data_IF_685157720380
#
_entry.id   IF_685157720380
#
_cell.length_a   1.000
_cell.length_b   1.000
_cell.length_c   1.000
_cell.angle_alpha   90.00
_cell.angle_beta   90.00
_cell.angle_gamma   90.00
#
_symmetry.space_group_name_H-M   'P 1'
#
loop_
_entity.id
_entity.type
_entity.pdbx_description
1 polymer ?
#
# COMPACT_ATOMS: atom_id res chain seq x y z
N UNK A 1 -19.44 -7.69 -18.81
CA UNK A 1 -19.26 -6.41 -18.63
C UNK A 1 -18.24 -5.99 -17.48
N UNK A 2 -16.67 -5.37 -18.62
CA UNK A 2 -15.63 -4.65 -17.72
C UNK A 2 -16.54 -3.23 -17.32
N UNK A 3 -16.58 -3.48 -15.89
CA UNK A 3 -16.99 -2.32 -15.08
C UNK A 3 -15.64 -1.26 -15.28
N UNK A 4 -15.43 -0.03 -15.19
CA UNK A 4 -15.36 0.96 -15.51
C UNK A 4 -14.64 1.77 -14.42
N UNK A 5 -13.32 1.68 -13.98
CA UNK A 5 -12.91 2.08 -12.56
C UNK A 5 -12.12 3.29 -13.16
N UNK A 6 -13.32 4.38 -12.91
CA UNK A 6 -13.08 5.84 -13.18
C UNK A 6 -13.60 6.91 -11.76
N UNK A 7 -12.91 8.13 -11.74
CA UNK A 7 -13.66 9.16 -11.25
C UNK A 7 -14.49 9.75 -11.15
N UNK A 8 -15.78 9.90 -10.24
CA UNK A 8 -17.25 9.79 -10.12
C UNK A 8 -17.38 11.27 -10.63
N UNK A 9 -16.77 12.48 -10.39
CA UNK A 9 -16.49 13.88 -10.13
C UNK A 9 -16.44 13.75 -11.79
N UNK A 10 -14.88 13.67 -12.47
CA UNK A 10 -14.40 13.92 -14.06
C UNK A 10 -14.98 12.97 -14.47
N UNK A 11 -14.74 11.34 -14.16
CA UNK A 11 -14.35 10.16 -15.06
C UNK A 11 -13.40 9.81 -15.61
N UNK A 12 -11.92 10.69 -14.99
CA UNK A 12 -10.47 10.48 -15.21
C UNK A 12 -10.24 10.10 -14.34
N UNK A 13 -8.80 9.13 -14.91
CA UNK A 13 -8.32 7.94 -14.00
C UNK A 13 -8.20 7.76 -12.24
N UNK A 14 -8.06 7.05 -12.22
CA UNK A 14 -8.17 6.95 -10.63
C UNK A 14 -6.57 6.40 -10.32
N UNK A 15 -5.95 6.59 -8.80
CA UNK A 15 -4.64 5.86 -8.86
C UNK A 15 -5.05 5.53 -7.15
N UNK A 16 -4.65 4.51 -6.78
CA UNK A 16 -4.50 3.51 -5.86
C UNK A 16 -3.53 4.24 -5.03
N UNK A 17 -3.65 4.33 -3.63
CA UNK A 17 -2.32 4.81 -2.84
C UNK A 17 -2.89 4.26 -1.47
N UNK A 18 -1.31 3.50 -0.67
CA UNK A 18 -1.62 2.82 0.21
C UNK A 18 -0.20 3.43 1.47
N UNK A 19 -0.45 3.62 2.81
CA UNK A 19 0.53 4.16 3.81
C UNK A 19 0.83 3.11 4.66
N UNK A 20 1.73 2.74 4.35
CA UNK A 20 2.53 1.52 4.90
C UNK A 20 3.74 1.61 6.03
N UNK A 21 3.44 1.73 6.99
CA UNK A 21 4.08 1.81 8.27
C UNK A 21 5.15 1.01 7.89
N UNK A 22 6.71 0.75 8.04
CA UNK A 22 7.27 -0.36 8.24
C UNK A 22 8.67 0.99 9.48
N UNK A 23 9.07 -0.72 10.10
CA UNK A 23 10.56 -0.62 10.77
C UNK A 23 11.45 -1.30 10.21
N UNK A 24 12.14 -0.84 9.55
CA UNK A 24 13.64 -1.42 9.72
C UNK A 24 14.67 -1.40 10.22
N UNK A 25 15.59 -2.82 10.76
CA UNK A 25 15.80 -2.53 11.94
C UNK A 25 17.49 -3.78 11.71
N UNK A 26 18.65 -3.44 12.11
CA UNK A 26 19.93 -3.91 11.93
C UNK A 26 20.73 -4.27 12.94
N UNK A 27 20.89 -5.48 12.91
CA UNK A 27 21.63 -6.21 14.12
C UNK A 27 23.09 -5.33 14.04
N UNK A 28 23.56 -4.58 15.19
CA UNK A 28 24.75 -3.91 15.06
C UNK A 28 26.11 -4.79 15.75
N UNK A 29 26.79 -4.81 15.22
CA UNK A 29 28.31 -6.01 15.99
C UNK A 29 29.15 -4.71 16.89
N UNK A 30 30.02 -5.80 17.95
CA UNK A 30 30.61 -4.82 18.71
C UNK A 30 31.67 -4.24 17.85
N UNK A 31 32.30 -4.37 16.77
CA UNK A 31 32.73 -3.68 16.19
C UNK A 31 32.22 -2.30 15.18
N UNK A 32 31.18 -1.71 15.62
CA UNK A 32 30.18 -1.20 14.42
C UNK A 32 29.91 -1.78 13.32
N UNK A 33 29.87 -3.10 12.81
CA UNK A 33 29.43 -3.32 11.65
C UNK A 33 27.83 -3.70 11.50
N UNK A 34 27.40 -3.13 10.93
CA UNK A 34 25.71 -3.16 10.29
C UNK A 34 25.89 -5.06 9.83
N UNK A 35 25.03 -5.90 10.57
CA UNK A 35 24.45 -6.89 9.93
C UNK A 35 22.95 -7.38 10.42
N UNK A 36 22.82 -8.71 9.81
CA UNK A 36 21.01 -9.30 9.69
C UNK A 36 20.32 -8.20 9.62
N UNK A 37 19.43 -7.38 8.37
CA UNK A 37 18.38 -7.11 8.66
C UNK A 37 17.04 -7.12 8.91
N UNK A 38 15.90 -6.78 9.58
CA UNK A 38 15.10 -6.64 9.79
C UNK A 38 14.16 -5.84 9.67
N UNK A 39 12.79 -6.39 8.49
CA UNK A 39 11.69 -5.45 8.08
C UNK A 39 10.34 -5.89 8.85
N UNK A 40 9.54 -5.21 9.34
CA UNK A 40 9.04 -5.38 10.88
C UNK A 40 7.74 -4.17 9.69
N UNK A 41 6.75 -4.43 9.56
CA UNK A 41 5.29 -4.38 8.96
C UNK A 41 4.57 -3.64 10.53
N UNK A 42 4.49 -2.68 10.76
CA UNK A 42 4.02 -2.02 11.47
C UNK A 42 2.42 -1.86 11.33
N UNK A 43 1.80 -3.08 11.89
CA UNK A 43 0.14 -3.41 11.77
C UNK A 43 -0.91 -2.52 12.83
N UNK A 44 0.02 -1.59 13.30
CA UNK A 44 -0.91 -0.64 13.82
C UNK A 44 -1.10 0.66 13.22
N UNK A 45 -0.44 0.44 12.07
CA UNK A 45 -1.13 1.79 11.17
C UNK A 45 -2.44 1.17 10.78
N UNK A 46 -3.58 2.19 10.88
CA UNK A 46 -4.93 1.74 10.74
C UNK A 46 -5.56 1.37 9.09
N UNK A 47 -4.80 0.65 8.82
CA UNK A 47 -4.67 0.82 7.21
C UNK A 47 -5.36 1.78 6.31
N UNK A 48 -4.32 2.89 6.42
CA UNK A 48 -4.52 4.29 5.29
C UNK A 48 -4.72 3.01 3.97
N UNK A 49 -5.65 3.44 3.25
CA UNK A 49 -5.41 2.78 2.13
C UNK A 49 -6.80 3.82 1.33
N UNK A 50 -6.79 4.32 -0.23
CA UNK A 50 -7.82 4.57 -0.47
C UNK A 50 -7.50 5.00 -2.20
N UNK A 51 -8.19 5.59 -2.72
CA UNK A 51 -8.69 6.27 -4.38
C UNK A 51 -8.86 7.56 -4.64
N UNK A 52 -7.95 8.37 -5.08
CA UNK A 52 -7.97 9.82 -5.39
C UNK A 52 -7.55 9.84 -7.33
N UNK A 53 -8.25 10.72 -7.54
CA UNK A 53 -8.82 11.11 -8.53
C UNK A 53 -7.06 11.65 -8.97
N UNK A 54 -6.98 11.31 -10.72
CA UNK A 54 -5.12 11.81 -10.53
C UNK A 54 -5.86 13.51 -11.61
N UNK A 55 -6.97 13.63 -12.20
CA UNK A 55 -7.34 14.80 -12.53
C UNK A 55 -8.11 15.83 -12.04
N UNK A 56 -8.99 15.66 -10.77
CA UNK A 56 -9.34 16.61 -9.56
C UNK A 56 -9.19 15.75 -8.32
N UNK A 57 -9.65 16.95 -7.29
CA UNK A 57 -9.72 16.66 -5.58
C UNK A 57 -10.97 15.44 -5.52
N UNK A 58 -11.22 14.41 -6.29
CA UNK A 58 -11.83 13.71 -5.35
C UNK A 58 -11.01 12.40 -5.22
N UNK A 59 -10.97 12.38 -3.56
CA UNK A 59 -10.35 11.34 -2.84
C UNK A 59 -11.40 10.19 -2.08
N UNK A 60 -11.10 9.15 -1.29
CA UNK A 60 -12.40 8.16 -0.90
C UNK A 60 -10.77 7.41 -0.26
N UNK A 61 -11.21 7.55 1.46
CA UNK A 61 -10.78 6.07 1.70
C UNK A 61 -11.33 4.79 1.71
N UNK A 62 -10.49 3.88 2.17
CA UNK A 62 -10.47 2.36 2.07
C UNK A 62 -12.27 1.71 2.85
N UNK A 63 -11.89 2.57 3.60
CA UNK A 63 -12.49 2.28 4.76
C UNK A 63 -14.26 2.62 4.08
N UNK A 64 -14.19 3.71 3.40
CA UNK A 64 -15.46 4.41 3.02
C UNK A 64 -15.99 3.85 1.25
N UNK A 65 -15.34 2.82 1.04
CA UNK A 65 -15.54 2.13 -0.33
C UNK A 65 -17.33 1.48 -0.32
N UNK A 66 -17.67 1.98 -0.54
CA UNK A 66 -18.71 0.75 -0.81
C UNK A 66 -19.03 -0.12 -1.82
N UNK A 67 -18.26 0.23 -3.18
CA UNK A 67 -18.20 -0.46 -4.47
C UNK A 67 -16.88 -1.66 -4.47
N UNK A 68 -17.73 -2.42 -4.16
CA UNK A 68 -16.82 -4.47 -4.94
C UNK A 68 -15.23 -3.96 -5.47
N UNK A 69 -15.50 -3.49 -6.90
CA UNK A 69 -15.27 -3.45 -7.87
C UNK A 69 -13.71 -2.32 -7.22
N UNK A 70 -14.57 -1.43 -6.50
CA UNK A 70 -13.16 -0.04 -6.30
C UNK A 70 -12.12 -1.22 -4.95
N UNK A 71 -12.66 -1.83 -4.15
CA UNK A 71 -12.22 -2.36 -2.84
C UNK A 71 -10.75 -3.49 -3.59
N UNK A 72 -11.60 -4.33 -4.70
CA UNK A 72 -10.31 -5.48 -5.39
C UNK A 72 -9.54 -4.94 -5.44
N UNK A 73 -9.42 -3.57 -6.52
CA UNK A 73 -8.52 -2.79 -6.73
C UNK A 73 -7.26 -2.66 -5.52
N UNK A 74 -8.17 -1.93 -4.75
CA UNK A 74 -7.08 -2.15 -2.97
C UNK A 74 -6.56 -3.54 -2.88
N UNK A 75 -7.23 -4.13 -2.65
CA UNK A 75 -6.76 -5.14 -2.31
C UNK A 75 -6.35 -5.90 -3.11
N UNK A 76 -5.49 -5.78 -4.78
CA UNK A 76 -4.97 -5.75 -5.81
C UNK A 76 -3.32 -5.55 -5.36
N UNK A 77 -3.52 -4.36 -4.85
CA UNK A 77 -2.44 -3.07 -4.55
C UNK A 77 -1.81 -2.92 -3.03
N UNK A 78 -2.60 -4.14 -2.04
CA UNK A 78 -1.97 -4.70 -1.26
C UNK A 78 -1.19 -6.03 -1.13
N UNK A 79 -1.86 -7.21 -2.10
CA UNK A 79 -1.25 -8.18 -2.00
C UNK A 79 0.22 -7.97 -3.06
N UNK A 80 -0.05 -7.19 -3.91
CA UNK A 80 1.45 -6.38 -4.76
C UNK A 80 2.50 -5.79 -3.62
N UNK A 81 2.19 -5.46 -2.76
CA UNK A 81 3.07 -4.82 -1.49
C UNK A 81 3.44 -6.17 -0.53
N UNK A 82 2.64 -6.74 -0.30
CA UNK A 82 3.18 -8.12 0.55
C UNK A 82 4.34 -8.89 -0.21
N UNK A 83 4.26 -8.84 -1.43
CA UNK A 83 5.05 -9.48 -2.80
C UNK A 83 6.61 -8.90 -2.45
N UNK A 84 6.38 -7.60 -2.64
CA UNK A 84 7.29 -6.65 -2.59
C UNK A 84 8.11 -6.93 -1.49
N UNK A 85 7.56 -7.21 -0.02
CA UNK A 85 8.23 -7.14 1.58
C UNK A 85 8.30 -8.81 1.69
N UNK A 86 7.74 -9.20 0.66
CA UNK A 86 8.47 -10.97 0.83
C UNK A 86 10.15 -11.03 0.28
N UNK A 87 10.08 -10.04 -1.50
CA UNK A 87 10.96 -10.10 -2.08
C UNK A 87 12.23 -9.32 -1.43
N UNK A 88 12.23 -8.38 -0.41
CA UNK A 88 12.62 -7.85 0.34
C UNK A 88 13.59 -8.28 1.52
N UNK A 89 12.45 -9.13 2.13
CA UNK A 89 12.82 -10.07 3.04
C UNK A 89 14.06 -11.09 2.59
N UNK A 90 13.04 -11.85 1.27
CA UNK A 90 14.18 -12.94 1.02
C UNK A 90 15.67 -12.84 -0.07
N UNK A 91 16.12 -11.42 0.04
CA UNK A 91 17.17 -11.41 -0.51
C UNK A 91 18.75 -11.26 1.22
N UNK A 92 18.54 -12.11 1.47
CA UNK A 92 19.44 -12.35 2.64
C UNK A 92 20.32 -13.70 2.44
#
# INVERSE_FOLDING_TARGET
>A
MTQTIECPKCRGPLKVWLEIDATLSFAVSRNGKLSKRSITDNQESDGRCGLACQNCDWEIHGHDLEDKSQSRVIESAYQQWEELELAVRARK
#
